data_IF_688479392283
#
_entry.id   IF_688479392283
#
_cell.length_a   1.000
_cell.length_b   1.000
_cell.length_c   1.000
_cell.angle_alpha   90.00
_cell.angle_beta   90.00
_cell.angle_gamma   90.00
#
_symmetry.space_group_name_H-M   'P 1'
#
loop_
_entity.id
_entity.type
_entity.pdbx_description
1 polymer ?
#
# COMPACT_ATOMS: atom_id res chain seq x y z
N UNK A 1 15.28 9.45 1.55
CA UNK A 1 14.67 8.27 0.81
C UNK A 1 13.38 9.58 0.85
N UNK A 2 12.57 9.77 -0.36
CA UNK A 2 11.42 10.19 -0.76
C UNK A 2 10.55 9.60 -0.12
N UNK A 3 9.66 10.40 0.44
CA UNK A 3 8.51 9.76 1.46
C UNK A 3 7.30 10.44 1.13
N UNK A 4 7.64 11.80 0.95
CA UNK A 4 6.55 12.65 0.36
C UNK A 4 6.67 12.73 -1.22
N UNK A 5 5.13 12.05 -2.04
CA UNK A 5 5.37 12.34 -3.27
C UNK A 5 4.32 13.66 -3.72
N UNK A 6 4.97 14.41 -4.68
CA UNK A 6 4.27 15.51 -4.95
C UNK A 6 3.33 15.24 -6.28
N UNK A 7 2.46 15.97 -6.49
CA UNK A 7 1.31 15.72 -7.73
C UNK A 7 2.23 16.71 -8.76
N UNK A 8 2.11 15.78 -9.91
CA UNK A 8 2.82 15.88 -10.97
C UNK A 8 1.97 17.69 -11.39
N UNK A 9 2.91 18.06 -11.65
CA UNK A 9 2.25 19.73 -12.11
C UNK A 9 1.37 18.87 -13.72
N UNK A 10 0.46 19.90 -13.98
CA UNK A 10 -0.62 19.67 -15.09
C UNK A 10 0.39 20.51 -16.05
N UNK A 11 0.54 19.57 -17.13
CA UNK A 11 1.25 20.23 -18.82
C UNK A 11 -0.11 20.31 -19.75
N UNK A 12 0.03 22.21 -19.33
CA UNK A 12 -0.74 22.87 -20.24
C UNK A 12 -0.22 22.27 -21.60
N UNK A 13 -0.50 22.02 -22.71
CA UNK A 13 -0.44 21.48 -23.91
C UNK A 13 -0.84 20.19 -24.27
N UNK A 14 -2.31 20.23 -24.63
CA UNK A 14 -2.34 18.79 -25.54
C UNK A 14 -1.36 19.10 -27.00
N UNK A 15 -1.54 17.98 -27.48
CA UNK A 15 -0.78 17.57 -29.30
C UNK A 15 -1.37 18.79 -30.12
N UNK A 16 -2.91 19.80 -29.77
CA UNK A 16 -3.49 20.49 -30.51
C UNK A 16 -3.27 22.03 -29.89
N UNK A 17 -2.49 22.37 -28.85
CA UNK A 17 -2.17 23.51 -28.12
C UNK A 17 -3.94 23.70 -27.62
N UNK A 18 -4.46 23.09 -27.75
CA UNK A 18 -5.84 23.86 -27.37
C UNK A 18 -6.26 23.56 -25.43
N UNK A 19 -5.02 23.05 -24.65
CA UNK A 19 -5.45 23.10 -23.53
C UNK A 19 -5.94 21.85 -22.55
N UNK A 20 -6.08 20.97 -23.82
CA UNK A 20 -6.97 19.44 -23.22
C UNK A 20 -4.95 19.19 -22.23
N UNK A 21 -5.44 19.72 -21.03
CA UNK A 21 -4.75 18.63 -20.17
C UNK A 21 -5.11 17.43 -20.11
N UNK A 22 -4.49 16.06 -20.87
CA UNK A 22 -4.40 15.13 -20.64
C UNK A 22 -4.41 14.14 -18.89
N UNK A 23 -5.06 14.77 -18.27
CA UNK A 23 -5.53 14.71 -16.55
C UNK A 23 -5.36 12.49 -17.01
N UNK A 24 -4.31 12.14 -16.75
CA UNK A 24 -4.93 10.33 -16.79
C UNK A 24 -5.60 10.68 -15.41
N UNK A 25 -6.14 9.55 -15.85
CA UNK A 25 -7.69 9.12 -15.12
C UNK A 25 -7.49 8.67 -13.75
N UNK A 26 -5.80 8.18 -13.19
CA UNK A 26 -4.90 8.28 -12.46
C UNK A 26 -5.66 9.33 -11.25
N UNK A 27 -5.88 10.53 -11.62
CA UNK A 27 -5.73 12.28 -10.58
C UNK A 27 -7.33 12.36 -10.89
N UNK A 28 -8.14 10.70 -11.16
CA UNK A 28 -9.77 11.15 -10.40
C UNK A 28 -10.06 10.23 -9.50
N UNK A 29 -9.16 9.49 -9.13
CA UNK A 29 -9.15 8.58 -7.55
C UNK A 29 -8.90 9.51 -6.31
N UNK A 30 -8.65 11.30 -5.97
CA UNK A 30 -8.11 12.09 -5.35
C UNK A 30 -7.89 13.05 -5.53
N UNK A 31 -8.72 14.05 -5.48
CA UNK A 31 -8.57 15.75 -5.80
C UNK A 31 -7.23 16.09 -5.67
N UNK A 32 -6.52 16.52 -6.53
CA UNK A 32 -4.94 17.21 -6.56
C UNK A 32 -4.34 17.15 -5.25
N UNK A 33 -3.38 16.64 -4.67
CA UNK A 33 -2.33 16.57 -3.63
C UNK A 33 -1.72 15.59 -3.59
N UNK A 34 -0.46 16.41 -3.02
CA UNK A 34 0.49 15.29 -2.62
C UNK A 34 -0.18 13.94 -2.24
N UNK A 35 1.14 13.41 -2.32
CA UNK A 35 1.16 11.77 -1.69
C UNK A 35 1.90 10.94 -0.85
N UNK A 36 1.77 10.24 -0.45
CA UNK A 36 2.98 9.67 0.87
C UNK A 36 3.23 8.01 0.54
N UNK A 37 4.18 7.77 0.10
CA UNK A 37 4.85 6.49 -0.16
C UNK A 37 4.62 5.23 0.81
N UNK A 38 4.61 5.84 2.30
CA UNK A 38 3.69 5.24 3.25
C UNK A 38 2.79 4.67 3.23
N UNK A 39 1.49 4.92 2.24
CA UNK A 39 0.28 4.68 2.31
C UNK A 39 0.16 3.95 1.21
N UNK A 40 0.01 2.89 0.95
CA UNK A 40 -0.11 2.26 -0.17
C UNK A 40 -1.39 1.74 -0.21
N UNK A 41 -2.16 2.17 -1.56
CA UNK A 41 -2.93 1.45 -1.86
C UNK A 41 -3.85 0.24 -2.44
N UNK A 42 -2.68 -0.74 -2.98
CA UNK A 42 -2.46 -1.91 -3.09
C UNK A 42 -1.15 -2.27 -3.05
N UNK A 43 -1.16 -3.73 -3.87
CA UNK A 43 -0.10 -4.47 -3.28
C UNK A 43 0.85 -4.25 -4.22
N UNK A 44 1.01 -3.63 -5.27
CA UNK A 44 2.42 -2.89 -6.32
C UNK A 44 2.64 -2.30 -5.60
N UNK A 45 1.51 -0.95 -4.85
CA UNK A 45 2.35 -0.31 -4.46
C UNK A 45 3.29 -0.43 -3.22
N UNK A 46 2.63 -1.29 -2.48
CA UNK A 46 2.95 -1.90 -1.25
C UNK A 46 4.31 -2.42 -1.03
N UNK A 47 4.72 -3.16 -2.45
CA UNK A 47 6.12 -3.63 -2.26
C UNK A 47 7.06 -1.94 -2.75
N UNK A 48 6.54 -1.49 -3.29
CA UNK A 48 7.49 -0.09 -4.15
C UNK A 48 7.95 0.71 -2.74
N UNK A 49 6.43 0.59 -1.84
CA UNK A 49 6.69 1.18 -0.36
C UNK A 49 7.86 0.45 0.70
N UNK A 50 8.06 -0.46 0.65
CA UNK A 50 9.19 -1.32 1.29
C UNK A 50 10.28 -0.85 1.07
N UNK A 51 10.43 -0.08 -0.35
CA UNK A 51 12.11 1.05 -0.88
C UNK A 51 11.45 1.96 -1.58
N UNK A 52 10.87 2.93 -0.17
CA UNK A 52 10.35 4.17 -1.09
C UNK A 52 10.80 5.22 -2.14
N UNK A 53 12.47 5.06 -2.57
CA UNK A 53 13.11 5.58 -3.41
C UNK A 53 12.49 5.30 -4.72
N UNK A 54 11.56 4.47 -4.83
CA UNK A 54 10.96 3.88 -6.02
C UNK A 54 9.52 3.94 -6.50
N UNK A 55 9.31 4.49 -5.29
CA UNK A 55 7.59 5.17 -5.40
C UNK A 55 7.79 6.32 -6.29
N UNK A 56 6.70 5.95 -6.84
CA UNK A 56 6.10 7.16 -7.90
C UNK A 56 4.43 7.72 -7.45
N UNK A 57 4.09 9.25 -7.95
CA UNK A 57 2.81 9.24 -7.46
C UNK A 57 1.84 8.58 -8.80
N UNK A 58 0.73 8.43 -8.22
CA UNK A 58 -0.08 7.81 -8.54
C UNK A 58 -0.79 6.30 -8.11
N UNK A 59 -0.93 5.97 -6.69
CA UNK A 59 -1.39 4.83 -6.28
C UNK A 59 -0.43 4.50 -4.39
N UNK A 60 -0.87 6.17 -4.27
CA UNK A 60 -0.40 6.08 -2.88
C UNK A 60 -1.89 6.88 -2.19
N UNK A 61 -1.93 7.40 -0.77
CA UNK A 61 -2.60 7.55 -0.24
C UNK A 61 -2.28 9.25 0.18
N UNK A 62 -3.04 10.09 0.16
CA UNK A 62 -2.60 11.30 0.28
C UNK A 62 -1.88 11.85 1.60
N UNK A 63 -0.81 13.22 1.37
CA UNK A 63 0.04 13.84 2.05
C UNK A 63 -0.67 14.35 3.66
N UNK A 64 -0.25 14.00 4.52
CA UNK A 64 -1.24 14.84 5.41
C UNK A 64 0.08 15.61 6.51
N UNK A 65 1.65 15.44 5.88
CA UNK A 65 2.33 15.88 6.77
C UNK A 65 2.69 17.61 5.91
N UNK A 66 2.21 17.92 4.46
CA UNK A 66 2.50 18.73 3.63
C UNK A 66 3.85 18.89 3.15
N UNK A 67 4.60 17.62 3.30
CA UNK A 67 5.85 17.43 2.71
C UNK A 67 7.06 17.44 4.21
N UNK A 68 6.46 17.65 5.33
CA UNK A 68 7.06 17.68 6.65
C UNK A 68 7.46 16.02 6.99
N UNK A 69 8.02 15.37 6.51
CA UNK A 69 8.20 14.14 6.84
C UNK A 69 8.74 13.97 7.94
N UNK A 70 9.54 14.95 9.09
CA UNK A 70 10.63 14.58 10.02
C UNK A 70 9.29 15.02 11.42
N UNK A 71 8.46 15.73 10.94
CA UNK A 71 7.06 15.24 12.07
C UNK A 71 6.05 14.81 11.77
N UNK A 72 5.86 13.95 10.73
CA UNK A 72 4.70 13.24 9.95
C UNK A 72 4.25 12.08 10.99
N UNK A 73 3.33 11.73 11.40
CA UNK A 73 3.00 10.92 12.75
C UNK A 73 2.45 9.48 11.44
N UNK A 74 2.81 9.45 10.64
CA UNK A 74 2.95 8.41 9.69
C UNK A 74 3.98 7.82 9.90
N UNK A 75 5.27 9.11 9.12
CA UNK A 75 6.66 8.32 9.15
C UNK A 75 7.39 8.04 10.49
N UNK A 76 7.06 8.62 11.18
CA UNK A 76 7.79 8.59 12.65
C UNK A 76 6.94 7.50 13.72
N UNK A 77 5.52 6.67 12.90
CA UNK A 77 4.48 5.49 13.64
C UNK A 77 5.62 5.01 13.84
N UNK A 78 5.42 4.28 15.06
CA UNK A 78 5.73 2.79 15.90
C UNK A 78 5.77 1.72 14.28
N UNK A 79 6.77 0.53 14.12
CA UNK A 79 6.12 -0.48 13.61
C UNK A 79 4.97 -1.62 13.50
N UNK A 80 4.43 -1.63 12.72
CA UNK A 80 3.36 -2.73 12.99
C UNK A 80 3.79 -4.77 12.86
N UNK A 81 3.48 -5.32 14.32
CA UNK A 81 3.74 -6.73 14.58
C UNK A 81 3.11 -7.09 14.22
N UNK A 82 2.86 -8.06 13.25
CA UNK A 82 2.23 -9.52 13.74
C UNK A 82 2.51 -10.51 13.75
N UNK A 83 1.34 -11.13 15.10
CA UNK A 83 2.01 -12.57 15.92
C UNK A 83 1.10 -13.25 15.28
N UNK A 84 1.46 -14.82 14.78
CA UNK A 84 0.51 -15.36 14.04
C UNK A 84 1.68 -17.16 14.54
N UNK A 85 1.15 -18.01 14.80
CA UNK A 85 1.56 -18.81 15.30
C UNK A 85 2.36 -19.64 13.69
N UNK A 86 1.66 -19.61 12.66
CA UNK A 86 2.59 -20.35 11.45
C UNK A 86 3.53 -19.22 10.95
N UNK A 87 4.39 -19.59 10.02
CA UNK A 87 5.53 -18.80 9.35
C UNK A 87 5.17 -18.20 8.04
N UNK A 88 3.79 -18.69 7.94
CA UNK A 88 3.30 -18.45 6.54
C UNK A 88 1.44 -17.67 7.00
N UNK A 89 1.17 -16.85 6.48
CA UNK A 89 -0.40 -15.95 6.58
C UNK A 89 -0.79 -15.33 5.24
N UNK A 90 -1.94 -15.61 4.93
CA UNK A 90 -2.53 -14.94 3.83
C UNK A 90 -3.05 -13.69 4.10
N UNK A 91 -2.77 -12.67 3.35
CA UNK A 91 -3.47 -11.33 3.41
C UNK A 91 -4.48 -11.53 2.22
N UNK A 92 -5.73 -11.88 2.46
CA UNK A 92 -6.77 -11.64 1.48
C UNK A 92 -7.56 -10.21 1.16
N UNK A 93 -7.74 -9.82 -0.09
CA UNK A 93 -8.11 -8.53 -0.47
C UNK A 93 -10.00 -8.73 -0.05
N UNK A 94 -10.19 -7.90 0.72
CA UNK A 94 -11.68 -7.84 1.29
C UNK A 94 -12.49 -6.96 -0.13
N UNK A 95 -13.99 -6.96 -0.24
CA UNK A 95 -14.74 -6.13 -1.35
C UNK A 95 -14.38 -4.66 -1.10
N UNK A 96 -14.03 -4.29 0.21
CA UNK A 96 -13.92 -3.46 0.44
C UNK A 96 -12.36 -2.75 0.04
N UNK A 97 -11.43 -3.37 -0.27
CA UNK A 97 -10.64 -3.06 -1.03
C UNK A 97 -8.73 -3.31 -0.16
N UNK A 98 -9.55 -3.39 1.71
CA UNK A 98 -8.46 -3.83 2.43
C UNK A 98 -7.68 -5.17 2.72
N UNK A 99 -7.06 -5.15 3.03
CA UNK A 99 -6.36 -6.46 3.47
C UNK A 99 -6.77 -7.26 4.98
N UNK A 100 -7.27 -8.58 4.72
CA UNK A 100 -7.82 -9.35 5.58
C UNK A 100 -6.57 -10.08 6.37
N UNK A 101 -5.69 -10.18 7.34
CA UNK A 101 -5.32 -10.96 7.60
C UNK A 101 -5.72 -13.03 7.82
N UNK A 102 -5.76 -13.62 7.21
CA UNK A 102 -6.62 -15.08 7.42
C UNK A 102 -5.53 -16.06 8.26
N UNK A 103 -6.48 -16.19 8.97
CA UNK A 103 -5.99 -17.96 10.09
C UNK A 103 -5.89 -18.84 9.25
N UNK A 104 -6.95 -19.20 8.74
CA UNK A 104 -7.29 -20.14 8.10
C UNK A 104 -7.62 -19.89 6.77
N UNK A 105 -6.95 -19.81 5.62
CA UNK A 105 -7.13 -19.65 4.35
C UNK A 105 -8.10 -20.83 3.78
N UNK A 106 -8.11 -21.98 4.24
CA UNK A 106 -8.94 -22.90 3.10
C UNK A 106 -10.43 -22.59 3.28
N UNK A 107 -10.90 -22.37 4.81
CA UNK A 107 -11.80 -22.02 5.27
C UNK A 107 -12.41 -20.31 4.79
N UNK A 108 -11.73 -19.92 3.55
CA UNK A 108 -12.45 -18.67 2.33
C UNK A 108 -12.79 -17.68 3.56
N UNK A 109 -13.87 -16.92 3.29
CA UNK A 109 -14.51 -15.87 4.23
C UNK A 109 -15.09 -16.42 5.37
N UNK A 110 -15.06 -17.73 5.82
CA UNK A 110 -15.80 -18.37 6.72
C UNK A 110 -14.92 -18.27 8.15
N UNK A 111 -13.37 -17.90 7.60
CA UNK A 111 -12.43 -18.11 8.28
C UNK A 111 -12.25 -16.91 9.66
N UNK A 112 -11.78 -17.04 10.73
CA UNK A 112 -11.50 -15.47 11.42
C UNK A 112 -9.98 -14.98 10.77
N UNK A 113 -10.89 -13.49 10.91
CA UNK A 113 -9.95 -12.75 9.66
C UNK A 113 -9.60 -11.28 10.44
N UNK A 114 -8.92 -10.72 10.80
CA UNK A 114 -8.06 -9.77 10.95
C UNK A 114 -7.97 -8.34 10.19
N UNK A 115 -8.51 -7.80 10.11
CA UNK A 115 -8.37 -6.45 8.63
C UNK A 115 -7.58 -5.62 9.48
N UNK A 116 -6.79 -4.88 8.24
CA UNK A 116 -5.57 -4.47 8.50
C UNK A 116 -5.36 -2.98 7.65
N UNK A 117 -4.72 -2.03 7.54
CA UNK A 117 -5.02 -0.95 6.29
C UNK A 117 -3.59 -1.47 6.08
N UNK A 118 -3.38 -1.30 4.47
CA UNK A 118 -2.36 -1.33 3.98
C UNK A 118 -1.15 -0.28 4.48
N UNK A 119 -1.55 0.73 4.78
CA UNK A 119 -0.40 1.75 5.78
C UNK A 119 -0.40 1.19 7.05
N UNK A 120 -0.90 -0.30 7.45
CA UNK A 120 -0.22 -0.86 8.38
C UNK A 120 0.74 -1.94 7.96
N UNK A 121 0.43 -3.03 6.76
CA UNK A 121 1.29 -3.67 6.44
C UNK A 121 2.64 -2.74 5.48
N UNK A 122 2.06 -1.80 5.51
CA UNK A 122 3.87 -1.10 4.70
C UNK A 122 4.81 -0.37 5.78
N UNK A 123 4.01 -0.88 7.09
CA UNK A 123 5.22 -0.57 8.42
C UNK A 123 5.22 -1.98 9.27
N UNK A 124 4.69 -3.44 8.96
CA UNK A 124 5.13 -4.55 8.96
C UNK A 124 6.65 -4.94 9.32
N UNK A 125 7.31 -5.42 10.85
CA UNK A 125 7.93 -5.78 10.96
C UNK A 125 8.32 -6.97 11.32
N UNK A 126 9.66 -8.02 11.00
CA UNK A 126 9.11 -9.36 11.01
C UNK A 126 8.63 -10.28 9.90
N UNK A 127 8.26 -9.86 8.78
CA UNK A 127 7.34 -10.53 8.06
C UNK A 127 8.22 -9.89 6.25
N UNK A 128 8.18 -10.51 5.60
CA UNK A 128 8.23 -10.02 4.04
C UNK A 128 6.97 -10.54 3.30
N UNK A 129 7.01 -9.98 2.11
CA UNK A 129 5.85 -9.86 1.26
C UNK A 129 5.64 -11.26 0.04
N UNK A 130 5.03 -12.01 -0.14
CA UNK A 130 5.29 -12.98 -0.97
C UNK A 130 4.33 -12.91 -2.42
N UNK A 131 4.16 -13.83 -3.12
CA UNK A 131 3.93 -13.77 -4.37
C UNK A 131 2.15 -13.76 -4.15
N UNK A 132 1.31 -13.05 -5.07
CA UNK A 132 0.33 -12.66 -5.27
C UNK A 132 -0.80 -14.54 -5.35
N UNK A 133 -1.31 -14.22 -4.36
CA UNK A 133 -2.10 -15.13 -4.60
C UNK A 133 -3.98 -15.21 -4.94
N UNK A 134 -4.22 -16.26 -5.62
CA UNK A 134 -5.39 -15.94 -6.68
C UNK A 134 -6.54 -17.16 -6.15
N UNK A 135 -7.80 -16.75 -5.07
CA UNK A 135 -8.64 -18.74 -5.44
C UNK A 135 -10.20 -18.27 -5.39
N UNK A 136 -11.06 -18.62 -5.36
CA UNK A 136 -12.24 -18.75 -5.77
C UNK A 136 -13.05 -17.88 -4.73
N UNK A 137 -12.23 -17.10 -3.51
CA UNK A 137 -12.73 -16.93 -2.78
C UNK A 137 -12.34 -14.92 -2.38
N UNK A 138 -11.05 -14.71 -2.99
CA UNK A 138 -10.66 -13.61 -3.76
C UNK A 138 -8.90 -13.56 -4.31
N UNK A 139 -8.51 -12.41 -4.55
CA UNK A 139 -7.10 -11.95 -4.62
C UNK A 139 -6.61 -11.80 -3.21
N UNK A 140 -5.26 -11.78 -3.05
CA UNK A 140 -4.41 -11.95 -2.04
C UNK A 140 -3.11 -11.95 -2.25
N UNK A 141 -2.51 -11.81 -1.19
CA UNK A 141 -0.90 -12.49 -1.33
C UNK A 141 -0.20 -13.02 0.17
N UNK A 142 0.41 -13.70 -0.33
CA UNK A 142 1.30 -14.30 0.98
C UNK A 142 2.20 -13.59 2.28
N UNK A 143 2.05 -13.23 3.69
CA UNK A 143 2.97 -12.86 4.38
C UNK A 143 3.76 -14.10 4.93
N UNK A 144 5.44 -14.04 4.87
CA UNK A 144 6.10 -14.85 4.86
C UNK A 144 7.04 -14.30 6.22
N UNK A 145 6.97 -15.25 7.12
CA UNK A 145 8.02 -14.53 8.20
C UNK A 145 9.42 -14.35 7.88
N UNK A 146 9.70 -13.45 7.93
CA UNK A 146 11.42 -13.05 8.12
C UNK A 146 12.31 -14.46 8.87
N UNK A 147 12.86 -15.32 8.06
CA UNK A 147 13.71 -15.96 8.85
C UNK A 147 14.78 -14.99 9.36
N UNK A 148 14.68 -15.58 10.92
CA UNK A 148 15.62 -14.76 11.84
C UNK A 148 16.75 -15.08 11.77
N UNK A 149 17.91 -14.35 10.88
CA UNK A 149 19.06 -14.79 10.81
C UNK A 149 19.85 -14.87 12.60
N UNK A 150 19.74 -16.09 13.00
CA UNK A 150 20.02 -16.16 14.43
C UNK A 150 21.51 -15.73 14.76
#
# INVERSE_FOLDING_TARGET
MPIHLPAPEPVLGGPDGKGWTRLSIASMGGLAGDECALRPRDYSHLIEAQDTRRARYGGYGPCIGDGNCHSCPIANAAPKTLRAFDDRVLARIGRDGQPYLMNRPEDGWASLAQRWTWADLARIEGWTFGPRHRDEHSDGFWLERCDSDA
#
